data_IF_006124677415
#
_entry.id   IF_006124677415
#
_cell.length_a   1.000
_cell.length_b   1.000
_cell.length_c   1.000
_cell.angle_alpha   90.00
_cell.angle_beta   90.00
_cell.angle_gamma   90.00
#
_symmetry.space_group_name_H-M   'P 1'
#
loop_
_entity.id
_entity.type
_entity.pdbx_description
1 polymer ?
#
# COMPACT_ATOMS: atom_id res chain seq x y z
N UNK A 1 11.46 -15.99 17.97
CA UNK A 1 12.20 -15.17 19.53
C UNK A 1 11.61 -13.70 19.30
N UNK A 2 10.61 -13.07 20.04
CA UNK A 2 10.24 -13.53 21.50
C UNK A 2 8.61 -12.57 21.16
N UNK A 3 7.52 -13.33 21.61
CA UNK A 3 6.71 -13.22 23.26
C UNK A 3 6.71 -11.82 23.14
N UNK A 4 5.13 -11.47 23.08
CA UNK A 4 4.03 -10.92 23.83
C UNK A 4 2.73 -10.81 23.78
N UNK A 5 2.68 -12.45 24.39
CA UNK A 5 0.94 -12.59 24.64
C UNK A 5 0.80 -11.51 26.18
N UNK A 6 -0.02 -10.95 26.26
CA UNK A 6 -0.99 -10.45 27.31
C UNK A 6 -1.79 -10.34 27.27
N UNK A 7 -3.17 -11.39 27.20
CA UNK A 7 -4.45 -11.61 27.86
C UNK A 7 -4.64 -10.35 29.01
N UNK A 8 -5.75 -10.00 28.83
CA UNK A 8 -6.65 -9.38 29.90
C UNK A 8 -8.46 -10.27 29.54
N UNK A 9 -8.26 -11.44 29.87
CA UNK A 9 -9.28 -11.69 30.96
C UNK A 9 -10.67 -11.30 30.69
N UNK A 10 -11.86 -11.35 30.00
CA UNK A 10 -13.27 -11.99 31.10
C UNK A 10 -13.49 -10.70 31.37
N UNK A 11 -14.82 -10.03 31.12
CA UNK A 11 -15.66 -9.74 31.80
C UNK A 11 -17.33 -10.20 31.47
N UNK A 12 -17.32 -10.91 32.12
CA UNK A 12 -18.98 -11.65 32.12
C UNK A 12 -20.12 -10.69 32.54
N UNK A 13 -21.14 -10.53 31.74
CA UNK A 13 -22.41 -10.85 32.06
C UNK A 13 -23.22 -9.47 33.30
N UNK A 14 -23.77 -8.15 32.89
CA UNK A 14 -24.74 -7.97 33.95
C UNK A 14 -25.48 -7.88 32.75
N UNK A 15 -26.83 -8.91 32.94
CA UNK A 15 -28.21 -8.63 32.34
C UNK A 15 -29.09 -7.85 33.74
N UNK A 16 -29.35 -6.58 33.48
CA UNK A 16 -30.48 -6.01 34.20
C UNK A 16 -31.83 -6.02 33.59
N UNK A 17 -32.81 -6.72 33.99
CA UNK A 17 -33.67 -6.71 33.61
C UNK A 17 -34.69 -5.76 33.73
N UNK A 18 -35.87 -4.94 33.00
CA UNK A 18 -37.08 -4.21 32.72
C UNK A 18 -37.05 -3.34 34.30
N UNK A 19 -37.98 -1.81 33.89
CA UNK A 19 -39.24 -1.55 34.19
C UNK A 19 -39.24 -0.21 33.36
N UNK A 20 -39.98 -0.02 32.63
CA UNK A 20 -40.95 0.90 31.65
C UNK A 20 -40.76 2.17 32.67
N UNK A 21 -40.37 3.37 31.63
CA UNK A 21 -40.65 4.94 32.33
C UNK A 21 -40.97 5.46 31.07
N UNK A 22 -42.31 5.60 30.21
CA UNK A 22 -42.56 6.26 28.92
C UNK A 22 -42.55 7.64 29.40
N UNK A 23 -41.28 8.09 28.81
CA UNK A 23 -41.44 9.64 28.50
C UNK A 23 -41.01 10.28 27.49
N UNK A 24 -41.80 10.88 26.39
CA UNK A 24 -42.04 11.28 24.99
C UNK A 24 -40.53 12.65 24.74
N UNK A 25 -39.49 11.22 24.10
CA UNK A 25 -38.48 12.35 22.91
C UNK A 25 -38.59 12.95 22.21
N UNK A 26 -38.16 14.36 21.68
CA UNK A 26 -38.64 14.91 20.74
C UNK A 26 -37.72 13.81 19.05
N UNK A 27 -38.26 14.00 18.33
CA UNK A 27 -38.13 13.04 17.27
C UNK A 27 -36.61 13.52 16.60
N UNK A 28 -35.24 12.74 16.35
CA UNK A 28 -34.55 12.98 16.27
C UNK A 28 -35.01 12.01 14.77
N UNK A 29 -34.57 12.35 13.47
CA UNK A 29 -34.64 11.68 12.43
C UNK A 29 -33.32 10.87 12.59
N UNK A 30 -33.13 9.66 12.67
CA UNK A 30 -32.20 8.81 12.82
C UNK A 30 -32.32 8.60 11.00
N UNK A 31 -31.48 8.72 10.19
CA UNK A 31 -31.04 8.42 8.90
C UNK A 31 -31.60 6.75 9.08
N UNK A 32 -32.77 6.21 7.87
CA UNK A 32 -32.55 4.83 7.99
C UNK A 32 -31.26 4.32 7.13
N UNK A 33 -30.45 3.08 7.77
CA UNK A 33 -29.75 2.62 7.05
C UNK A 33 -30.20 2.21 5.75
N UNK A 34 -29.81 3.03 4.96
CA UNK A 34 -29.49 2.89 3.32
C UNK A 34 -28.18 1.77 3.60
N UNK A 35 -28.12 0.59 2.38
CA UNK A 35 -26.65 -0.06 2.05
C UNK A 35 -25.97 0.67 1.33
N UNK A 36 -25.36 1.09 1.93
CA UNK A 36 -23.75 2.13 1.70
C UNK A 36 -23.29 1.38 0.64
N UNK A 37 -23.52 1.21 -0.41
CA UNK A 37 -23.13 1.16 -2.08
C UNK A 37 -20.91 2.05 -1.19
N UNK A 38 -20.26 1.05 -0.39
CA UNK A 38 -18.95 1.14 -0.64
C UNK A 38 -17.77 1.51 -1.44
N UNK A 39 -18.01 3.14 -1.37
CA UNK A 39 -16.82 3.69 -2.52
C UNK A 39 -15.34 3.76 -1.96
N UNK A 40 -14.83 3.20 -2.77
CA UNK A 40 -13.03 3.39 -2.44
C UNK A 40 -12.49 5.00 -2.31
N UNK A 41 -12.47 4.99 -0.67
CA UNK A 41 -11.72 6.14 -1.13
C UNK A 41 -10.81 6.89 -1.97
N UNK A 42 -10.35 8.18 -2.33
CA UNK A 42 -9.93 8.43 -3.49
C UNK A 42 -8.30 7.94 -3.36
N UNK A 43 -7.63 7.69 -1.90
CA UNK A 43 -6.24 7.68 -1.81
C UNK A 43 -6.09 5.91 -2.32
N UNK A 44 -6.98 5.32 -1.50
CA UNK A 44 -6.27 3.54 -1.83
C UNK A 44 -7.00 3.20 -3.20
N UNK A 45 -8.05 3.65 -3.82
CA UNK A 45 -8.23 3.64 -5.03
C UNK A 45 -7.34 3.91 -5.94
N UNK A 46 -6.25 5.30 -6.04
CA UNK A 46 -5.15 5.62 -6.33
C UNK A 46 -4.34 4.40 -6.76
N UNK A 47 -4.30 4.13 -4.89
CA UNK A 47 -3.21 2.92 -4.71
C UNK A 47 -3.25 1.33 -5.13
N UNK A 48 -4.41 1.40 -5.67
CA UNK A 48 -4.91 -0.25 -6.35
C UNK A 48 -4.93 0.30 -7.81
N UNK A 49 -5.11 0.98 -8.21
CA UNK A 49 -5.13 1.73 -9.48
C UNK A 49 -3.66 1.38 -10.26
N UNK A 50 -2.54 2.17 -8.76
CA UNK A 50 -1.18 2.08 -9.47
C UNK A 50 -0.61 0.78 -9.67
N UNK A 51 -1.33 0.15 -8.95
CA UNK A 51 -0.48 -1.15 -8.64
C UNK A 51 -1.30 -2.14 -9.85
N UNK A 52 -2.29 -2.03 -10.28
CA UNK A 52 -2.90 -2.68 -11.48
C UNK A 52 -1.66 -2.38 -12.69
N UNK A 53 -1.78 -0.96 -12.86
CA UNK A 53 -0.62 -0.37 -13.62
C UNK A 53 0.83 -1.35 -13.98
N UNK A 54 1.65 -1.28 -12.34
CA UNK A 54 2.57 -1.50 -12.16
C UNK A 54 2.46 -3.02 -12.56
N UNK A 55 1.78 -3.69 -12.41
CA UNK A 55 1.23 -5.24 -12.69
C UNK A 55 1.23 -5.87 -14.69
N UNK A 56 1.05 -4.57 -14.91
CA UNK A 56 0.37 -4.60 -16.12
C UNK A 56 2.09 -4.26 -17.24
N UNK A 57 2.50 -3.28 -17.09
CA UNK A 57 4.00 -2.66 -17.09
C UNK A 57 5.15 -3.67 -16.34
N UNK A 58 4.61 -4.52 -15.98
CA UNK A 58 5.89 -5.33 -15.32
C UNK A 58 5.61 -6.69 -16.72
N UNK A 59 4.07 -6.99 -16.77
CA UNK A 59 4.25 -7.90 -17.95
C UNK A 59 4.31 -8.05 -19.52
N UNK A 60 4.24 -6.16 -19.61
CA UNK A 60 4.75 -5.86 -20.95
C UNK A 60 6.78 -6.19 -20.91
N UNK A 61 6.74 -5.49 -19.62
CA UNK A 61 8.48 -5.73 -19.46
C UNK A 61 9.03 -7.07 -19.96
N UNK A 62 8.27 -8.16 -19.23
CA UNK A 62 8.85 -9.71 -19.52
C UNK A 62 8.72 -9.98 -21.05
N UNK A 63 7.83 -9.68 -21.27
CA UNK A 63 7.15 -9.60 -23.31
C UNK A 63 8.37 -9.21 -23.80
N UNK A 64 8.60 -8.17 -23.34
CA UNK A 64 9.93 -7.37 -24.56
C UNK A 64 11.24 -7.87 -24.22
N UNK A 65 11.75 -8.22 -23.44
CA UNK A 65 12.56 -8.90 -23.04
C UNK A 65 12.62 -10.05 -23.33
N UNK A 66 12.01 -10.67 -23.61
CA UNK A 66 11.72 -11.80 -24.10
C UNK A 66 11.42 -12.17 -25.74
N UNK A 67 11.38 -11.02 -25.97
CA UNK A 67 11.44 -10.73 -27.89
C UNK A 67 12.75 -10.33 -28.22
N UNK A 68 13.18 -9.18 -27.11
CA UNK A 68 14.81 -8.73 -27.25
C UNK A 68 15.48 -9.86 -27.28
N UNK A 69 15.20 -10.87 -26.29
CA UNK A 69 16.08 -12.03 -26.23
C UNK A 69 16.18 -12.90 -27.50
N UNK A 70 15.16 -13.49 -28.22
CA UNK A 70 14.66 -14.16 -29.37
C UNK A 70 15.25 -13.42 -30.82
N UNK A 71 15.05 -11.98 -30.72
CA UNK A 71 15.77 -11.42 -31.88
C UNK A 71 17.67 -11.42 -31.60
N UNK A 72 18.16 -11.35 -30.47
CA UNK A 72 19.53 -11.35 -30.46
C UNK A 72 19.83 -12.57 -30.81
N UNK A 73 18.90 -13.80 -30.57
CA UNK A 73 19.67 -15.39 -30.59
C UNK A 73 19.57 -15.43 -32.02
N UNK A 74 18.51 -14.59 -32.82
CA UNK A 74 18.06 -15.03 -34.16
C UNK A 74 19.63 -14.53 -35.25
N UNK A 75 19.56 -13.36 -34.72
CA UNK A 75 20.90 -12.47 -35.20
C UNK A 75 22.19 -13.16 -34.84
N UNK A 76 22.48 -13.66 -33.73
CA UNK A 76 24.10 -14.69 -33.36
C UNK A 76 23.54 -15.82 -34.09
N UNK A 77 22.72 -16.60 -34.22
CA UNK A 77 22.59 -18.18 -35.27
C UNK A 77 22.71 -17.47 -36.44
N UNK A 78 22.52 -16.49 -36.88
CA UNK A 78 22.67 -15.87 -38.14
C UNK A 78 24.19 -15.43 -39.02
N UNK A 79 24.85 -14.84 -37.58
CA UNK A 79 26.00 -14.78 -37.77
C UNK A 79 26.97 -15.92 -37.33
N UNK A 80 26.96 -16.91 -37.05
CA UNK A 80 27.39 -18.12 -36.87
C UNK A 80 27.66 -19.02 -37.64
N UNK A 81 26.14 -19.21 -38.93
CA UNK A 81 26.50 -19.57 -39.94
C UNK A 81 26.97 -19.23 -40.66
N UNK A 82 27.06 -17.65 -40.99
CA UNK A 82 27.90 -17.16 -41.63
C UNK A 82 29.70 -17.24 -41.50
N UNK A 83 30.05 -17.40 -40.68
CA UNK A 83 31.13 -17.62 -39.69
C UNK A 83 31.81 -19.10 -40.03
N UNK A 84 30.77 -19.92 -39.53
CA UNK A 84 30.90 -21.59 -39.63
C UNK A 84 31.64 -21.75 -41.16
N UNK A 85 30.30 -21.31 -42.49
CA UNK A 85 30.72 -21.53 -43.54
C UNK A 85 31.92 -21.21 -44.38
N UNK A 86 32.40 -19.75 -44.12
CA UNK A 86 33.94 -18.91 -44.05
C UNK A 86 34.69 -19.95 -44.39
N UNK A 87 35.28 -20.08 -42.37
CA UNK A 87 35.78 -21.34 -42.03
C UNK A 87 36.21 -22.24 -42.95
N UNK A 88 34.80 -23.22 -43.24
CA UNK A 88 34.56 -24.21 -43.86
C UNK A 88 35.55 -24.22 -45.35
N UNK A 89 35.03 -22.32 -46.07
CA UNK A 89 35.83 -22.42 -47.68
C UNK A 89 36.78 -22.23 -47.63
N UNK A 90 37.75 -21.68 -46.79
CA UNK A 90 38.79 -21.98 -46.30
C UNK A 90 39.64 -22.81 -46.16
N UNK A 91 39.19 -23.57 -45.13
CA UNK A 91 40.09 -25.13 -45.21
C UNK A 91 39.70 -25.78 -46.64
N UNK A 92 38.21 -25.84 -47.26
CA UNK A 92 38.32 -26.55 -48.43
C UNK A 92 38.87 -26.23 -49.24
N UNK A 93 39.19 -25.08 -49.61
CA UNK A 93 40.17 -24.23 -50.26
C UNK A 93 41.25 -24.17 -50.37
N UNK A 94 42.05 -24.49 -49.35
CA UNK A 94 43.44 -24.87 -48.78
C UNK A 94 43.86 -26.53 -49.30
N UNK A 95 42.60 -27.01 -49.24
CA UNK A 95 43.00 -28.64 -49.68
C UNK A 95 42.74 -28.49 -51.78
N UNK A 96 41.68 -27.62 -52.11
CA UNK A 96 41.77 -27.54 -53.00
C UNK A 96 43.17 -27.14 -53.83
N UNK A 97 43.62 -26.30 -53.39
CA UNK A 97 45.35 -25.64 -53.19
C UNK A 97 46.72 -26.51 -53.55
N UNK A 98 46.75 -27.11 -52.30
CA UNK A 98 47.30 -28.70 -52.00
C UNK A 98 47.12 -29.82 -52.73
N UNK A 99 45.93 -30.24 -53.36
CA UNK A 99 45.84 -31.05 -54.08
C UNK A 99 46.44 -30.60 -55.49
N UNK A 100 45.92 -29.23 -55.98
CA UNK A 100 46.12 -28.80 -57.26
C UNK A 100 48.28 -28.72 -57.60
N UNK A 101 48.81 -28.14 -56.19
CA UNK A 101 50.31 -28.50 -56.31
C UNK A 101 50.24 -29.84 -56.54
N UNK A 102 49.95 -30.97 -55.47
CA UNK A 102 50.13 -32.80 -55.90
C UNK A 102 50.50 -32.94 -57.24
N UNK A 103 49.47 -32.67 -58.26
CA UNK A 103 49.35 -33.15 -59.79
C UNK A 103 50.20 -32.05 -60.66
N UNK A 104 50.58 -30.59 -60.05
CA UNK A 104 51.64 -30.10 -60.75
C UNK A 104 52.65 -30.53 -60.34
N UNK A 105 53.04 -31.26 -59.36
CA UNK A 105 54.66 -31.87 -59.13
C UNK A 105 54.65 -33.04 -59.99
N UNK A 106 52.85 -33.94 -59.97
CA UNK A 106 53.06 -35.19 -60.79
C UNK A 106 53.57 -34.70 -62.43
N UNK A 107 52.77 -34.03 -62.80
CA UNK A 107 53.04 -33.51 -64.09
C UNK A 107 54.63 -33.14 -64.59
N UNK A 108 55.37 -32.59 -63.34
CA UNK A 108 56.68 -32.54 -63.62
C UNK A 108 57.59 -33.47 -63.53
N UNK A 109 57.68 -35.04 -62.60
CA UNK A 109 58.10 -35.73 -62.54
C UNK A 109 57.47 -36.61 -63.46
N UNK A 110 56.68 -36.37 -64.48
CA UNK A 110 56.16 -36.85 -65.99
C UNK A 110 57.19 -36.45 -66.70
N UNK A 111 57.39 -35.40 -67.33
CA UNK A 111 58.49 -34.36 -67.98
C UNK A 111 59.87 -34.83 -67.92
N UNK A 112 60.11 -34.96 -66.66
CA UNK A 112 61.27 -35.29 -66.37
C UNK A 112 61.66 -37.11 -66.55
N UNK A 113 61.14 -37.70 -66.80
CA UNK A 113 60.66 -39.08 -66.83
C UNK A 113 60.78 -39.05 -68.45
N UNK A 114 59.87 -38.46 -68.73
CA UNK A 114 60.17 -38.17 -70.64
C UNK A 114 61.69 -37.81 -71.18
N UNK A 115 62.08 -37.09 -70.34
CA UNK A 115 63.35 -36.91 -70.70
C UNK A 115 64.33 -37.66 -70.68
N UNK A 116 64.44 -38.76 -70.26
CA UNK A 116 65.53 -40.06 -69.99
C UNK A 116 65.40 -41.18 -71.35
N UNK A 117 66.15 -41.82 -71.23
CA UNK A 117 66.64 -42.15 -72.52
C UNK A 117 66.62 -44.05 -72.37
N UNK A 118 66.45 -45.12 -72.76
CA UNK A 118 66.49 -46.68 -72.65
C UNK A 118 65.84 -47.34 -72.34
N UNK A 119 65.51 -49.17 -72.04
CA UNK A 119 64.68 -49.86 -71.41
C UNK A 119 64.01 -49.26 -70.58
N UNK A 120 64.05 -48.60 -69.32
CA UNK A 120 63.84 -48.07 -67.88
C UNK A 120 62.42 -46.88 -67.87
N UNK A 121 62.33 -46.35 -69.05
CA UNK A 121 61.82 -45.05 -69.74
C UNK A 121 60.44 -45.14 -69.56
N UNK A 122 60.21 -46.78 -70.22
CA UNK A 122 58.98 -46.94 -70.25
C UNK A 122 57.52 -46.99 -68.96
N UNK A 123 58.79 -47.85 -68.17
CA UNK A 123 58.33 -48.06 -66.56
C UNK A 123 57.96 -46.64 -66.18
N UNK A 124 58.92 -45.74 -66.03
CA UNK A 124 58.70 -44.39 -65.60
C UNK A 124 57.88 -43.62 -65.30
N UNK A 125 57.62 -44.21 -67.17
CA UNK A 125 56.51 -43.17 -67.49
C UNK A 125 55.06 -43.37 -67.09
N UNK A 126 54.71 -44.81 -66.85
CA UNK A 126 53.75 -46.06 -66.03
C UNK A 126 53.65 -44.94 -65.12
N UNK A 127 54.67 -45.57 -64.27
CA UNK A 127 55.07 -45.06 -62.34
C UNK A 127 54.01 -43.94 -62.21
N UNK A 128 54.86 -42.63 -63.41
CA UNK A 128 54.58 -41.23 -63.00
C UNK A 128 53.11 -40.95 -63.67
N UNK A 129 52.70 -41.65 -64.61
CA UNK A 129 51.13 -41.30 -65.19
C UNK A 129 50.43 -42.10 -63.81
N UNK A 130 50.12 -42.92 -63.26
CA UNK A 130 49.65 -43.03 -62.23
C UNK A 130 49.79 -42.29 -61.12
N UNK A 131 50.54 -41.80 -61.07
CA UNK A 131 50.64 -40.53 -59.83
C UNK A 131 49.79 -39.20 -60.34
N UNK A 132 49.94 -39.02 -61.72
CA UNK A 132 48.92 -37.59 -62.35
C UNK A 132 47.56 -38.47 -61.92
N UNK A 133 47.52 -39.68 -62.23
CA UNK A 133 45.92 -40.06 -62.09
C UNK A 133 44.95 -39.70 -60.54
N UNK A 134 46.25 -40.70 -59.71
CA UNK A 134 45.96 -40.56 -57.92
C UNK A 134 45.90 -38.87 -57.55
N UNK A 135 46.54 -38.10 -58.20
CA UNK A 135 46.39 -36.43 -57.65
C UNK A 135 45.39 -35.89 -58.52
N UNK A 136 45.13 -36.12 -59.53
CA UNK A 136 44.21 -35.69 -60.24
C UNK A 136 42.65 -36.42 -60.14
N UNK A 137 42.45 -37.53 -59.18
CA UNK A 137 41.43 -37.93 -58.61
C UNK A 137 41.12 -37.42 -57.04
N UNK A 138 42.02 -37.02 -55.98
CA UNK A 138 42.14 -36.33 -55.34
C UNK A 138 41.48 -34.44 -55.17
N UNK A 139 42.24 -34.04 -56.53
CA UNK A 139 42.00 -32.57 -56.72
C UNK A 139 40.50 -32.61 -57.06
N UNK A 140 40.10 -33.54 -57.90
CA UNK A 140 38.94 -33.66 -57.60
C UNK A 140 37.76 -34.22 -56.88
N UNK A 141 38.29 -34.69 -56.10
CA UNK A 141 37.78 -34.65 -54.62
C UNK A 141 37.05 -33.80 -53.82
N UNK A 142 38.71 -32.99 -53.52
CA UNK A 142 38.79 -31.59 -53.17
C UNK A 142 37.80 -30.82 -53.63
N UNK A 143 37.90 -30.47 -54.71
CA UNK A 143 36.67 -29.78 -55.25
C UNK A 143 35.62 -29.77 -55.26
N UNK A 144 35.09 -31.22 -55.41
CA UNK A 144 33.38 -31.38 -54.82
C UNK A 144 33.46 -30.71 -53.26
N UNK A 145 34.30 -31.11 -52.78
CA UNK A 145 33.95 -30.83 -50.93
C UNK A 145 33.93 -29.28 -51.06
N UNK A 146 34.64 -28.64 -51.69
CA UNK A 146 34.65 -26.94 -51.65
C UNK A 146 33.31 -26.85 -52.68
N UNK A 147 33.17 -27.10 -53.65
CA UNK A 147 31.65 -26.98 -53.84
C UNK A 147 30.43 -27.41 -53.10
N UNK A 148 30.67 -28.41 -52.33
CA UNK A 148 29.17 -28.71 -51.45
C UNK A 148 29.46 -27.29 -50.05
N UNK A 149 30.57 -26.94 -49.56
CA UNK A 149 30.36 -25.72 -48.66
C UNK A 149 30.02 -24.73 -49.40
N UNK A 150 30.22 -24.21 -50.73
CA UNK A 150 29.70 -23.17 -51.33
C UNK A 150 28.69 -23.35 -51.17
N UNK A 151 27.69 -24.17 -51.88
CA UNK A 151 26.63 -24.22 -51.78
C UNK A 151 25.65 -24.10 -50.51
N UNK A 152 26.26 -24.10 -49.50
CA UNK A 152 25.54 -24.25 -47.88
C UNK A 152 24.73 -22.35 -48.37
N UNK A 153 23.71 -22.51 -47.78
CA UNK A 153 22.98 -20.84 -47.72
C UNK A 153 23.28 -20.56 -46.30
N UNK A 154 23.96 -19.36 -46.58
CA UNK A 154 23.73 -18.31 -45.16
C UNK A 154 23.02 -17.24 -45.33
N UNK A 155 22.74 -16.49 -44.94
CA UNK A 155 22.09 -15.17 -44.79
C UNK A 155 22.44 -14.22 -45.43
N UNK A 156 21.85 -13.13 -46.43
CA UNK A 156 22.66 -12.28 -47.16
C UNK A 156 23.19 -11.24 -46.32
N UNK A 157 24.33 -10.47 -46.64
CA UNK A 157 24.61 -9.12 -45.92
C UNK A 157 23.42 -8.26 -45.61
N UNK A 158 22.39 -8.16 -46.39
CA UNK A 158 21.37 -7.46 -46.25
C UNK A 158 20.50 -7.78 -45.37
N UNK A 159 20.27 -9.22 -44.99
CA UNK A 159 19.30 -10.06 -43.86
C UNK A 159 20.22 -10.04 -42.52
N UNK A 160 20.96 -9.97 -42.97
CA UNK A 160 22.11 -10.16 -41.31
C UNK A 160 21.67 -8.35 -41.05
N UNK A 161 21.83 -7.51 -41.67
CA UNK A 161 21.93 -6.12 -40.90
C UNK A 161 19.89 -6.10 -40.91
N UNK A 162 19.37 -6.88 -41.40
CA UNK A 162 18.27 -6.63 -40.97
C UNK A 162 17.77 -7.50 -39.91
N UNK A 163 17.79 -8.70 -39.51
CA UNK A 163 18.47 -8.75 -38.32
C UNK A 163 18.90 -8.95 -37.13
N UNK A 164 20.46 -7.65 -37.43
CA UNK A 164 20.99 -6.90 -36.69
C UNK A 164 19.84 -6.25 -36.07
N UNK A 165 19.12 -5.22 -37.05
CA UNK A 165 18.70 -3.90 -36.70
C UNK A 165 17.10 -4.56 -35.84
N UNK A 166 16.84 -5.32 -36.25
CA UNK A 166 15.23 -5.82 -35.75
C UNK A 166 15.89 -6.06 -34.09
N UNK A 167 16.86 -6.94 -33.95
CA UNK A 167 17.93 -6.74 -32.30
C UNK A 167 17.84 -6.03 -31.91
N UNK A 168 18.88 -5.01 -32.41
CA UNK A 168 18.49 -3.03 -31.69
C UNK A 168 17.31 -2.96 -31.37
N UNK A 169 16.45 -2.85 -32.16
CA UNK A 169 14.89 -2.49 -32.21
C UNK A 169 14.07 -3.37 -30.48
N UNK A 170 14.31 -4.48 -30.85
CA UNK A 170 13.69 -5.10 -29.89
C UNK A 170 14.57 -4.63 -28.48
N UNK A 171 15.52 -4.28 -28.89
CA UNK A 171 16.14 -4.16 -27.22
C UNK A 171 16.01 -2.76 -26.90
N UNK A 172 16.13 -2.10 -27.40
CA UNK A 172 15.45 -0.59 -27.24
C UNK A 172 13.94 -0.14 -26.94
N UNK A 173 12.90 -1.69 -27.29
CA UNK A 173 11.66 -1.79 -27.19
C UNK A 173 11.70 -2.48 -25.57
N UNK A 174 12.52 -3.28 -25.24
CA UNK A 174 13.02 -3.61 -24.11
C UNK A 174 13.14 -2.76 -23.14
N UNK A 175 14.29 -1.99 -23.09
CA UNK A 175 14.65 -0.54 -22.28
C UNK A 175 13.80 -0.17 -21.94
N UNK A 176 12.69 0.61 -23.25
CA UNK A 176 11.48 1.32 -22.57
C UNK A 176 10.51 1.08 -21.80
N UNK A 177 10.28 -0.45 -21.73
CA UNK A 177 9.20 -1.20 -21.43
C UNK A 177 9.97 -1.56 -19.75
N UNK A 178 11.00 -1.50 -19.60
CA UNK A 178 11.80 -1.53 -18.44
C UNK A 178 11.20 -0.39 -17.80
N UNK A 179 12.27 0.77 -18.37
CA UNK A 179 11.92 2.31 -17.88
C UNK A 179 10.13 2.08 -17.39
N UNK A 180 9.48 2.23 -17.74
CA UNK A 180 8.01 1.98 -17.74
C UNK A 180 7.82 1.57 -16.84
N UNK A 181 8.03 -0.03 -16.54
CA UNK A 181 8.02 -0.59 -15.10
C UNK A 181 8.71 -0.17 -13.69
N UNK A 182 9.61 0.31 -14.15
CA UNK A 182 10.19 0.77 -12.92
C UNK A 182 9.51 2.46 -12.44
N UNK A 183 9.32 2.88 -13.26
CA UNK A 183 8.56 4.21 -12.92
C UNK A 183 6.65 3.50 -12.09
N UNK A 184 6.59 2.59 -13.53
CA UNK A 184 4.84 2.49 -11.98
C UNK A 184 5.24 1.95 -10.94
N UNK A 185 6.28 1.06 -10.79
CA UNK A 185 6.90 0.32 -9.48
C UNK A 185 6.93 1.87 -8.59
N UNK A 186 7.28 2.97 -8.80
CA UNK A 186 7.96 4.12 -7.91
C UNK A 186 6.44 4.95 -7.39
N UNK A 187 5.29 4.89 -8.57
CA UNK A 187 3.91 5.02 -8.35
C UNK A 187 3.40 4.67 -7.28
N UNK A 188 3.61 3.27 -7.50
CA UNK A 188 3.06 2.33 -5.98
C UNK A 188 3.55 2.75 -4.99
N UNK A 189 4.71 3.38 -4.74
CA UNK A 189 5.23 3.29 -3.17
C UNK A 189 5.06 4.33 -3.05
N UNK A 190 5.18 5.69 -3.78
CA UNK A 190 4.23 6.84 -3.53
C UNK A 190 2.88 7.00 -2.86
N UNK A 191 2.22 6.06 -3.75
CA UNK A 191 0.62 5.64 -3.29
C UNK A 191 0.61 5.34 -1.99
N UNK A 192 1.36 4.41 -1.70
CA UNK A 192 1.29 3.31 -0.43
C UNK A 192 1.78 4.58 0.57
N UNK A 193 2.32 5.28 0.56
CA UNK A 193 3.16 6.03 1.46
C UNK A 193 2.05 7.28 1.94
N UNK A 194 1.34 7.65 0.96
CA UNK A 194 0.22 8.64 0.88
C UNK A 194 -0.72 8.53 2.00
N UNK A 195 -0.91 7.45 1.67
CA UNK A 195 -2.21 6.05 2.64
C UNK A 195 -2.00 6.07 4.05
N UNK A 196 -0.50 5.51 3.95
CA UNK A 196 0.05 5.33 5.34
C UNK A 196 0.11 6.84 6.35
N UNK A 197 0.83 7.41 5.20
CA UNK A 197 0.70 9.06 6.23
C UNK A 197 -0.98 9.66 6.37
N UNK A 198 -1.52 9.64 5.86
CA UNK A 198 -3.42 9.98 5.98
C UNK A 198 -3.80 8.91 7.06
N UNK A 199 -2.90 8.17 7.36
CA UNK A 199 -3.54 6.99 8.43
C UNK A 199 -2.98 7.55 9.72
N UNK A 200 -1.88 7.66 9.97
CA UNK A 200 -1.22 8.25 10.73
C UNK A 200 -1.48 9.54 11.39
N UNK A 201 -1.75 10.43 10.63
CA UNK A 201 -2.62 12.09 11.07
C UNK A 201 -4.16 11.24 11.47
N UNK A 202 -4.66 10.54 11.17
CA UNK A 202 -5.53 9.86 11.80
C UNK A 202 -5.77 9.62 13.38
N UNK A 203 -4.33 8.26 13.54
CA UNK A 203 -4.49 8.02 14.66
C UNK A 203 -4.39 9.24 15.97
N UNK A 204 -3.30 10.12 15.21
CA UNK A 204 -3.03 11.04 16.14
C UNK A 204 -4.04 12.33 16.44
N UNK A 205 -5.26 12.92 15.87
CA UNK A 205 -6.40 13.26 16.16
C UNK A 205 -7.40 12.19 16.77
N UNK A 206 -7.13 11.39 16.27
CA UNK A 206 -8.33 10.35 17.17
C UNK A 206 -7.61 10.61 19.19
N UNK A 207 -6.36 10.11 19.01
CA UNK A 207 -5.37 9.99 20.61
C UNK A 207 -5.73 11.63 21.18
N UNK A 208 -5.62 12.80 20.06
CA UNK A 208 -5.65 14.03 21.14
C UNK A 208 -7.33 14.27 21.31
N UNK A 209 -8.63 13.78 20.78
CA UNK A 209 -9.68 13.99 20.75
C UNK A 209 -9.99 13.09 22.14
N UNK A 210 -9.63 11.73 22.18
CA UNK A 210 -9.94 10.70 23.57
C UNK A 210 -9.28 11.28 24.87
N UNK A 211 -8.06 12.14 25.01
CA UNK A 211 -7.40 12.40 25.70
C UNK A 211 -8.31 14.16 26.28
N UNK A 212 -8.75 14.63 25.67
CA UNK A 212 -9.66 15.90 25.60
C UNK A 212 -11.21 15.65 26.53
N UNK A 213 -11.37 14.62 25.77
CA UNK A 213 -13.06 13.70 26.62
C UNK A 213 -12.72 13.31 27.63
N UNK A 214 -11.24 12.57 27.93
CA UNK A 214 -11.01 12.19 29.44
C UNK A 214 -10.93 13.03 30.20
N UNK A 215 -9.52 14.00 29.62
CA UNK A 215 -9.83 15.39 30.85
C UNK A 215 -11.40 16.22 30.97
N UNK A 216 -11.65 16.48 30.08
CA UNK A 216 -13.33 17.02 30.35
C UNK A 216 -14.05 16.31 31.42
N UNK A 217 -14.47 14.67 31.02
CA UNK A 217 -15.07 13.52 31.48
C UNK A 217 -14.67 14.02 33.23
N UNK A 218 -13.47 14.18 33.73
CA UNK A 218 -12.54 14.25 34.73
C UNK A 218 -13.48 15.85 35.46
N UNK A 219 -13.12 16.72 34.72
CA UNK A 219 -13.74 18.19 35.49
C UNK A 219 -14.87 18.04 35.95
N UNK A 220 -16.15 17.32 34.69
CA UNK A 220 -17.15 17.54 35.14
C UNK A 220 -17.64 16.90 36.50
N UNK A 221 -16.76 15.39 36.73
CA UNK A 221 -17.14 14.61 37.61
C UNK A 221 -16.63 15.38 38.76
N UNK A 222 -15.78 16.39 38.90
CA UNK A 222 -15.06 17.12 39.98
C UNK A 222 -16.08 18.38 40.08
N UNK A 223 -16.93 18.74 39.64
CA UNK A 223 -17.79 19.60 39.19
C UNK A 223 -19.04 19.14 40.24
N UNK A 224 -19.84 18.01 39.67
CA UNK A 224 -20.93 17.20 40.19
C UNK A 224 -20.78 16.71 41.47
N UNK A 225 -19.69 16.28 42.07
CA UNK A 225 -19.01 16.80 43.39
C UNK A 225 -19.43 17.71 44.13
N UNK A 226 -18.77 18.66 43.77
CA UNK A 226 -18.58 19.80 44.27
C UNK A 226 -20.46 20.54 44.63
N UNK A 227 -20.50 20.08 43.45
CA UNK A 227 -22.64 20.55 43.54
C UNK A 227 -22.93 19.64 44.31
N UNK A 228 -22.91 18.05 44.58
CA UNK A 228 -23.20 17.04 45.16
C UNK A 228 -23.25 17.34 47.13
N UNK A 229 -22.07 18.20 47.64
CA UNK A 229 -21.36 18.70 48.53
C UNK A 229 -21.89 19.65 49.12
N UNK A 230 -22.26 20.76 48.18
CA UNK A 230 -23.37 22.01 48.42
C UNK A 230 -24.77 22.01 48.57
N UNK A 231 -25.24 20.79 47.66
CA UNK A 231 -26.62 20.54 48.38
C UNK A 231 -26.73 20.03 49.41
N UNK A 232 -25.52 18.96 50.20
CA UNK A 232 -25.51 18.62 51.62
C UNK A 232 -25.47 19.93 52.43
N UNK A 233 -24.98 20.56 52.12
CA UNK A 233 -25.01 22.14 53.20
C UNK A 233 -26.20 23.12 53.25
N UNK A 234 -26.86 22.91 51.56
CA UNK A 234 -27.79 23.76 51.65
C UNK A 234 -29.36 22.90 52.58
N UNK A 235 -28.88 21.74 52.11
CA UNK A 235 -30.29 21.40 53.06
C UNK A 235 -30.28 21.01 54.72
N UNK A 236 -28.69 21.09 54.99
CA UNK A 236 -28.61 21.13 56.58
C UNK A 236 -28.71 22.76 57.40
N UNK A 237 -28.41 23.53 56.29
CA UNK A 237 -29.00 24.89 56.50
C UNK A 237 -30.33 24.96 56.54
N UNK A 238 -31.16 24.50 55.54
CA UNK A 238 -32.97 24.58 55.89
C UNK A 238 -33.31 23.71 56.82
N UNK A 239 -32.28 22.96 57.19
CA UNK A 239 -32.95 22.17 58.42
C UNK A 239 -32.52 22.76 59.63
N UNK A 240 -31.59 23.62 60.06
CA UNK A 240 -30.95 24.50 60.71
C UNK A 240 -32.22 25.73 61.07
N UNK A 241 -32.82 26.47 59.77
CA UNK A 241 -33.37 27.49 60.19
C UNK A 241 -35.17 27.15 60.46
N UNK A 242 -35.44 25.79 59.94
CA UNK A 242 -36.69 25.06 59.89
C UNK A 242 -36.34 24.96 62.00
N UNK A 243 -35.19 24.44 62.19
CA UNK A 243 -34.76 24.60 63.83
C UNK A 243 -35.08 25.47 64.68
N UNK A 244 -34.54 26.68 64.13
CA UNK A 244 -34.76 27.64 64.75
C UNK A 244 -36.06 28.25 64.43
N UNK A 245 -36.88 27.97 63.37
CA UNK A 245 -38.28 28.81 63.30
C UNK A 245 -38.92 28.34 64.69
N UNK A 246 -38.61 27.33 64.81
CA UNK A 246 -39.74 26.48 66.28
C UNK A 246 -38.90 26.72 67.18
N UNK A 247 -38.42 27.58 67.53
CA UNK A 247 -37.01 27.75 69.06
C UNK A 247 -37.69 29.25 69.44
N UNK A 248 -37.54 28.98 70.51
CA UNK A 248 -38.61 30.12 72.04
C UNK A 248 -37.21 30.45 72.71
N UNK A 249 -36.03 30.46 72.14
CA UNK A 249 -34.70 31.30 72.98
C UNK A 249 -34.46 32.87 72.25
N UNK A 250 -33.99 33.19 73.67
CA UNK A 250 -33.88 34.91 73.79
C UNK A 250 -32.88 35.23 71.92
N UNK A 251 -31.96 34.11 71.77
CA UNK A 251 -31.43 34.72 70.78
C UNK A 251 -31.72 34.05 69.37
N UNK A 252 -33.26 33.04 69.66
CA UNK A 252 -33.04 32.55 68.58
C UNK A 252 -33.36 33.28 67.02
N UNK A 253 -34.20 34.67 67.46
CA UNK A 253 -34.23 35.50 66.35
C UNK A 253 -33.01 35.90 65.55
N UNK A 254 -31.71 36.12 66.27
CA UNK A 254 -30.33 35.96 65.75
C UNK A 254 -29.85 35.12 65.21
N UNK A 255 -29.97 33.89 65.50
CA UNK A 255 -29.46 32.48 64.50
C UNK A 255 -29.92 32.45 63.71
N UNK A 256 -31.29 32.63 63.48
CA UNK A 256 -32.58 32.49 62.47
C UNK A 256 -32.07 32.97 61.29
N UNK A 257 -31.34 34.81 61.59
CA UNK A 257 -30.93 35.70 60.88
C UNK A 257 -29.65 35.37 59.89
N UNK A 258 -28.94 34.89 60.90
CA UNK A 258 -27.54 33.98 60.24
C UNK A 258 -27.63 32.80 59.76
N UNK A 259 -28.33 32.36 60.07
CA UNK A 259 -28.27 30.56 59.10
C UNK A 259 -29.26 31.20 57.74
N UNK A 260 -30.38 31.98 57.85
CA UNK A 260 -31.46 32.26 56.36
C UNK A 260 -30.34 33.18 55.52
N UNK A 261 -29.14 34.00 56.33
CA UNK A 261 -28.13 34.59 55.44
C UNK A 261 -27.15 33.58 54.79
N UNK A 262 -26.66 32.59 55.63
CA UNK A 262 -25.62 31.92 55.53
C UNK A 262 -26.46 31.00 54.07
N UNK A 263 -27.64 30.57 54.44
CA UNK A 263 -28.30 29.71 53.53
C UNK A 263 -28.86 30.37 52.03
N UNK A 264 -29.00 31.85 52.12
CA UNK A 264 -28.83 32.38 50.60
C UNK A 264 -27.41 32.33 49.92
N UNK A 265 -26.29 33.26 51.24
CA UNK A 265 -25.21 32.75 50.39
C UNK A 265 -24.88 31.76 49.53
N UNK A 266 -25.07 30.10 50.38
CA UNK A 266 -24.64 28.88 50.25
C UNK A 266 -25.86 28.42 48.49
N UNK A 267 -26.61 29.01 48.60
CA UNK A 267 -27.47 28.59 47.70
C UNK A 267 -27.16 29.41 46.07
N UNK A 268 -26.56 30.40 46.41
CA UNK A 268 -25.86 31.00 45.61
C UNK A 268 -24.44 30.83 45.06
N UNK A 269 -23.75 30.05 45.37
CA UNK A 269 -22.74 29.27 45.57
C UNK A 269 -22.75 27.72 44.98
N UNK A 270 -24.46 27.25 45.24
CA UNK A 270 -24.91 26.29 44.32
C UNK A 270 -25.05 26.60 42.44
N UNK A 271 -25.57 27.70 42.82
CA UNK A 271 -26.37 28.06 41.55
C UNK A 271 -24.88 28.59 40.33
N UNK A 272 -23.66 29.35 41.12
CA UNK A 272 -22.87 29.36 40.27
C UNK A 272 -21.84 27.92 39.76
N UNK A 273 -22.18 27.10 41.01
CA UNK A 273 -21.25 25.82 40.58
C UNK A 273 -21.79 24.76 39.12
N UNK A 274 -23.42 24.87 39.49
CA UNK A 274 -24.08 24.28 38.80
C UNK A 274 -23.80 24.96 37.16
N UNK A 275 -24.00 26.13 36.98
CA UNK A 275 -24.19 26.97 35.87
C UNK A 275 -22.26 26.64 35.72
N UNK A 276 -21.02 26.71 36.36
CA UNK A 276 -20.09 26.21 35.79
C UNK A 276 -19.86 24.57 35.07
N UNK A 277 -20.64 23.92 35.57
CA UNK A 277 -20.62 22.37 35.36
C UNK A 277 -21.26 22.43 34.10
N UNK A 278 -22.49 23.32 33.75
CA UNK A 278 -22.72 23.15 32.63
C UNK A 278 -22.67 24.07 31.46
N UNK A 279 -21.61 25.08 31.45
CA UNK A 279 -20.73 25.86 30.92
C UNK A 279 -19.64 24.50 30.41
N UNK A 280 -19.23 23.99 30.83
CA UNK A 280 -17.89 23.10 30.39
C UNK A 280 -18.39 21.82 30.06
N UNK A 281 -19.43 21.32 29.90
CA UNK A 281 -19.92 20.24 29.28
C UNK A 281 -20.83 20.90 27.90
N UNK A 282 -21.55 22.39 27.63
CA UNK A 282 -21.71 22.56 26.65
C UNK A 282 -20.46 22.92 25.59
N UNK A 283 -19.39 23.41 26.00
CA UNK A 283 -18.41 23.63 25.54
C UNK A 283 -17.31 22.39 25.17
N UNK A 284 -17.85 21.46 25.33
CA UNK A 284 -17.44 19.64 24.95
C UNK A 284 -17.97 19.61 23.77
N UNK A 285 -19.60 19.79 23.20
CA UNK A 285 -20.08 19.33 22.57
C UNK A 285 -19.79 20.19 20.82
N UNK A 286 -19.36 20.71 20.82
CA UNK A 286 -19.13 21.50 19.49
C UNK A 286 -17.90 20.90 18.97
N UNK A 287 -16.78 20.40 20.24
CA UNK A 287 -15.56 20.20 19.93
C UNK A 287 -15.38 18.78 19.22
N UNK A 288 -16.15 18.03 20.24
CA UNK A 288 -16.61 16.24 19.96
C UNK A 288 -17.66 16.49 18.30
N UNK A 289 -18.69 17.28 18.18
CA UNK A 289 -19.05 17.27 16.85
C UNK A 289 -18.47 17.36 15.54
N UNK A 290 -17.32 18.56 15.24
CA UNK A 290 -16.16 18.80 14.96
C UNK A 290 -15.23 17.16 14.66
N UNK A 291 -14.81 17.21 15.61
CA UNK A 291 -14.35 15.98 15.74
C UNK A 291 -14.69 14.42 15.07
N UNK A 292 -16.36 14.31 15.05
CA UNK A 292 -16.79 13.41 14.54
C UNK A 292 -17.03 13.83 12.95
N UNK A 293 -17.04 14.62 12.63
CA UNK A 293 -17.11 15.42 11.42
C UNK A 293 -15.72 15.12 10.90
N UNK A 294 -14.63 15.38 11.07
CA UNK A 294 -13.52 15.42 10.63
C UNK A 294 -13.10 13.30 10.29
N UNK A 295 -13.42 13.00 11.40
CA UNK A 295 -13.29 11.33 11.24
C UNK A 295 -14.42 11.11 10.49
N UNK A 296 -15.75 11.53 9.99
CA UNK A 296 -16.09 10.62 9.41
C UNK A 296 -15.89 11.12 7.54
N UNK A 297 -15.64 12.40 7.41
CA UNK A 297 -15.12 13.12 6.23
C UNK A 297 -13.62 12.33 5.96
N UNK A 298 -13.15 11.85 6.52
CA UNK A 298 -11.47 10.99 6.61
C UNK A 298 -11.67 9.46 6.60
N UNK A 299 -13.05 9.13 6.89
CA UNK A 299 -13.57 7.29 7.18
C UNK A 299 -14.37 7.48 5.77
N UNK A 300 -14.87 8.21 5.29
CA UNK A 300 -15.47 8.27 3.95
C UNK A 300 -14.74 8.24 2.62
N UNK A 301 -12.99 8.65 3.06
CA UNK A 301 -11.98 8.34 2.52
C UNK A 301 -10.90 7.33 3.01
N UNK A 302 -11.16 6.62 3.16
CA UNK A 302 -10.62 4.64 3.81
C UNK A 302 -11.48 3.79 3.35
N UNK A 303 -10.82 3.14 2.49
CA UNK A 303 -12.02 2.30 2.07
C UNK A 303 -12.51 0.73 2.92
N UNK A 304 -13.65 0.38 3.42
CA UNK A 304 -13.62 -0.90 4.48
C UNK A 304 -13.57 -2.41 3.56
N UNK A 305 -13.41 -2.06 2.38
CA UNK A 305 -13.38 -3.94 1.63
C UNK A 305 -12.14 -4.71 1.79
N UNK A 306 -11.28 -4.28 3.53
CA UNK A 306 -10.31 -5.27 3.79
C UNK A 306 -10.30 -5.09 5.10
N UNK A 307 -11.35 -4.86 6.38
CA UNK A 307 -11.32 -4.35 7.07
C UNK A 307 -10.01 -4.99 8.10
N UNK A 308 -9.12 -4.29 8.23
CA UNK A 308 -7.76 -4.26 9.40
C UNK A 308 -8.11 -4.66 10.31
N UNK A 309 -6.99 -4.99 11.28
CA UNK A 309 -7.89 -5.02 12.97
C UNK A 309 -7.44 -3.21 13.26
N UNK A 310 -6.81 -2.40 12.73
CA UNK A 310 -6.86 -1.35 12.83
C UNK A 310 -7.85 -0.43 13.07
N UNK A 311 -8.16 -0.79 11.60
CA UNK A 311 -9.40 0.30 10.94
C UNK A 311 -10.61 -0.36 11.73
N UNK A 312 -10.85 -1.82 12.12
CA UNK A 312 -12.40 -1.71 12.96
C UNK A 312 -11.81 -1.50 14.89
N UNK A 313 -10.57 -1.01 15.24
CA UNK A 313 -10.21 -0.58 16.50
C UNK A 313 -10.45 0.51 16.48
N UNK A 314 -10.55 1.56 15.33
CA UNK A 314 -11.05 2.97 14.33
C UNK A 314 -12.32 2.93 14.02
N UNK A 315 -13.39 2.52 14.21
CA UNK A 315 -14.74 2.01 14.41
C UNK A 315 -15.20 1.88 15.69
N UNK A 316 -14.48 1.04 16.25
CA UNK A 316 -14.65 1.12 17.83
C UNK A 316 -14.70 2.37 18.49
N UNK A 317 -13.98 2.88 17.99
CA UNK A 317 -12.95 4.21 19.07
C UNK A 317 -14.46 4.85 18.84
N UNK A 318 -14.45 5.18 17.52
CA UNK A 318 -15.71 6.71 17.78
C UNK A 318 -17.30 6.21 17.88
N UNK A 319 -17.51 4.74 17.69
CA UNK A 319 -18.28 4.36 18.15
C UNK A 319 -18.23 4.22 19.93
N UNK A 320 -17.48 4.42 20.81
CA UNK A 320 -17.49 4.56 21.92
C UNK A 320 -17.24 6.51 22.25
N UNK A 321 -16.70 7.02 21.18
CA UNK A 321 -16.95 8.59 21.39
C UNK A 321 -18.95 8.63 21.19
N UNK A 322 -19.24 8.54 20.54
CA UNK A 322 -20.58 8.63 20.00
C UNK A 322 -21.47 8.41 21.54
N UNK A 323 -21.25 7.35 21.80
CA UNK A 323 -21.77 6.57 22.56
C UNK A 323 -21.40 7.76 24.18
N UNK A 324 -20.15 8.28 24.14
CA UNK A 324 -19.56 9.16 25.57
C UNK A 324 -20.79 10.51 25.00
N UNK A 325 -20.56 10.93 23.92
CA UNK A 325 -21.69 12.22 23.76
C UNK A 325 -23.00 12.41 23.87
N UNK A 326 -23.93 11.24 23.45
CA UNK A 326 -24.60 10.77 24.04
C UNK A 326 -25.68 10.68 25.41
N UNK A 327 -24.20 9.79 26.36
CA UNK A 327 -24.43 9.86 27.46
C UNK A 327 -24.29 11.47 27.84
N UNK A 328 -23.07 12.32 27.77
CA UNK A 328 -22.91 13.24 28.34
C UNK A 328 -24.45 14.59 27.69
N UNK A 329 -24.43 14.34 26.38
CA UNK A 329 -25.60 15.24 25.95
C UNK A 329 -27.32 15.34 27.17
N UNK A 330 -27.39 13.40 27.36
CA UNK A 330 -28.37 13.70 28.41
C UNK A 330 -28.26 14.35 30.24
N UNK A 331 -27.04 13.98 30.21
CA UNK A 331 -27.00 14.38 31.48
C UNK A 331 -26.83 15.97 31.62
N UNK A 332 -26.19 17.03 30.46
CA UNK A 332 -26.59 17.85 29.88
C UNK A 332 -28.20 18.45 30.07
N UNK A 333 -28.53 17.75 29.62
CA UNK A 333 -30.44 18.20 29.64
C UNK A 333 -30.63 18.22 31.50
N UNK A 334 -30.43 17.00 31.90
CA UNK A 334 -30.76 16.83 33.20
C UNK A 334 -30.69 18.05 34.19
N UNK A 335 -28.96 18.70 34.00
CA UNK A 335 -28.61 19.57 34.68
C UNK A 335 -29.37 20.93 34.45
N UNK A 336 -29.60 21.14 33.35
CA UNK A 336 -30.01 22.38 32.77
C UNK A 336 -31.38 22.18 33.73
N UNK A 337 -32.22 21.00 33.78
CA UNK A 337 -33.51 21.06 34.56
C UNK A 337 -33.56 21.70 35.54
N UNK A 338 -32.82 20.77 36.17
CA UNK A 338 -32.34 21.12 37.99
C UNK A 338 -32.44 22.32 38.05
N UNK A 339 -31.22 22.64 37.31
CA UNK A 339 -30.71 25.09 37.34
C UNK A 339 -32.28 25.31 37.08
N UNK A 340 -32.82 25.27 36.13
CA UNK A 340 -34.37 25.99 36.14
C UNK A 340 -35.49 25.48 37.21
N UNK A 341 -35.47 24.39 37.47
CA UNK A 341 -36.28 24.31 39.26
C UNK A 341 -35.24 25.12 40.25
N UNK A 342 -34.21 25.36 40.14
CA UNK A 342 -33.71 26.17 41.33
C UNK A 342 -33.72 27.33 41.19
N UNK A 343 -33.58 28.25 39.70
CA UNK A 343 -33.96 29.61 40.00
C UNK A 343 -35.10 29.74 39.86
N UNK A 344 -36.13 29.18 39.58
CA UNK A 344 -37.97 29.04 40.13
C UNK A 344 -37.92 29.02 41.57
N UNK A 345 -37.17 28.44 42.24
CA UNK A 345 -37.11 28.36 43.42
C UNK A 345 -36.71 29.44 44.36
N UNK A 346 -35.30 29.88 43.82
CA UNK A 346 -34.98 31.16 44.57
C UNK A 346 -35.95 32.73 43.82
N UNK A 347 -36.49 32.61 42.93
CA UNK A 347 -37.20 33.87 42.18
C UNK A 347 -38.94 33.86 43.33
N UNK A 348 -39.46 32.59 43.99
CA UNK A 348 -40.23 32.69 44.63
C UNK A 348 -40.13 33.00 46.20
#
# INVERSE_FOLDING_TARGET
MNKKKMILTSLASVAILGAGFVASQPTVVRAEAAPQVVEKSSLEKKYEEAKAKADTAKKDYETAKKKAAEAQKKYEDDQKRTEEKGALEEETSRKVNDATLEVQNAYVEYGEANKKKGKDREKKLADAQKKIDEAQEKLTKAKNEFQSVRAMVVPEPEQLAETKKKAEEAKAEEAVAKEKSDKAAKEVEVAKKRVEAEEAELDKKVAELQNKVADLEKEIADAEKTVADLEKEVAKLEKDVEDFKNSNGEQAEQYLAAAEKDLVAKKAELAEAKIKAATKKAELEPELEKAEAELENLLSTLDPEGKTQDELDKEAAEAELNKKVEALQNQVAELEEELSKLEDNLKG
#
